data_IF_541521758789
#
_entry.id   IF_541521758789
#
_cell.length_a   1.000
_cell.length_b   1.000
_cell.length_c   1.000
_cell.angle_alpha   90.00
_cell.angle_beta   90.00
_cell.angle_gamma   90.00
#
_symmetry.space_group_name_H-M   'P 1'
#
loop_
_entity.id
_entity.type
_entity.pdbx_description
1 polymer ?
#
# COMPACT_ATOMS: atom_id res chain seq x y z
N UNK A 1 -8.56 -7.99 -22.77
CA UNK A 1 -6.95 -7.78 -21.93
C UNK A 1 -7.18 -6.18 -21.28
N UNK A 2 -8.35 -5.37 -21.27
CA UNK A 2 -8.77 -4.55 -20.38
C UNK A 2 -9.64 -4.85 -19.34
N UNK A 3 -10.38 -5.91 -19.48
CA UNK A 3 -10.79 -6.15 -18.27
C UNK A 3 -10.83 -6.87 -17.21
N UNK A 4 -9.22 -7.67 -17.38
CA UNK A 4 -9.06 -8.08 -16.34
C UNK A 4 -8.30 -7.00 -15.04
N UNK A 5 -7.73 -6.05 -15.49
CA UNK A 5 -7.13 -4.96 -14.64
C UNK A 5 -8.52 -4.21 -14.13
N UNK A 6 -9.88 -4.00 -14.75
CA UNK A 6 -10.75 -3.39 -14.15
C UNK A 6 -11.37 -4.48 -12.97
N UNK A 7 -11.52 -5.44 -12.98
CA UNK A 7 -11.94 -6.64 -11.89
C UNK A 7 -10.80 -6.65 -10.86
N UNK A 8 -9.41 -6.17 -10.96
CA UNK A 8 -8.40 -5.87 -9.86
C UNK A 8 -8.25 -4.45 -9.14
N UNK A 9 -9.09 -3.48 -9.77
CA UNK A 9 -9.10 -2.65 -9.26
C UNK A 9 -10.33 -3.06 -8.17
N UNK A 10 -11.49 -3.14 -8.73
CA UNK A 10 -12.95 -3.87 -7.95
C UNK A 10 -11.90 -4.86 -6.87
N UNK A 11 -11.42 -5.35 -6.43
CA UNK A 11 -10.74 -6.37 -5.80
C UNK A 11 -10.35 -5.49 -4.80
N UNK A 12 -9.39 -4.35 -4.81
CA UNK A 12 -8.90 -3.28 -3.96
C UNK A 12 -9.95 -2.98 -2.76
N UNK A 13 -11.07 -2.27 -3.28
CA UNK A 13 -12.42 -1.99 -2.77
C UNK A 13 -12.35 -3.08 -1.44
N UNK A 14 -13.11 -4.76 -2.43
CA UNK A 14 -13.73 -5.50 -1.83
C UNK A 14 -12.78 -6.16 -0.41
N UNK A 15 -11.23 -6.17 -1.02
CA UNK A 15 -10.16 -6.60 -0.23
C UNK A 15 -9.98 -5.47 0.75
N UNK A 16 -10.21 -4.62 1.01
CA UNK A 16 -9.77 -3.92 2.34
C UNK A 16 -10.90 -3.80 3.12
N UNK A 17 -12.34 -4.15 2.64
CA UNK A 17 -13.52 -4.48 4.18
C UNK A 17 -13.24 -5.99 4.23
N UNK A 18 -13.16 -6.48 3.82
CA UNK A 18 -12.99 -7.98 3.84
C UNK A 18 -12.04 -8.86 4.69
N UNK A 19 -10.66 -8.48 4.16
CA UNK A 19 -9.32 -8.61 4.95
C UNK A 19 -9.11 -7.92 6.03
N UNK A 20 -9.89 -6.97 6.60
CA UNK A 20 -10.26 -6.21 8.02
C UNK A 20 -10.11 -7.26 9.41
N UNK A 21 -11.09 -8.39 8.61
CA UNK A 21 -11.52 -8.90 9.69
C UNK A 21 -10.90 -10.59 9.58
N UNK A 22 -10.18 -10.95 8.63
CA UNK A 22 -9.55 -11.90 8.42
C UNK A 22 -8.15 -11.92 9.61
N UNK A 23 -8.23 -12.62 10.44
CA UNK A 23 -6.85 -13.26 11.21
C UNK A 23 -5.09 -13.18 9.97
N UNK A 24 -4.34 -12.34 10.56
CA UNK A 24 -2.92 -12.36 9.53
C UNK A 24 -2.41 -13.66 9.68
N UNK A 25 -2.86 -14.53 8.59
CA UNK A 25 -2.81 -15.29 8.12
C UNK A 25 -1.65 -15.71 6.88
N UNK A 26 -1.45 -16.55 6.42
CA UNK A 26 -0.57 -16.91 4.96
C UNK A 26 -0.66 -16.56 4.08
N UNK A 27 -1.97 -16.64 3.71
CA UNK A 27 -2.87 -15.63 2.87
C UNK A 27 -2.72 -14.47 2.62
N UNK A 28 -2.69 -13.51 3.57
CA UNK A 28 -2.75 -11.81 3.89
C UNK A 28 -1.12 -11.51 3.34
N UNK A 29 -0.20 -12.56 3.49
CA UNK A 29 1.42 -12.40 3.46
C UNK A 29 1.40 -12.07 2.24
N UNK A 30 0.78 -13.78 1.91
CA UNK A 30 0.94 -14.26 0.48
C UNK A 30 0.08 -12.87 -0.94
N UNK A 31 -1.04 -12.36 -0.60
CA UNK A 31 -1.58 -11.52 -1.07
C UNK A 31 -1.34 -9.89 -1.07
N UNK A 32 -0.82 -9.84 0.15
CA UNK A 32 0.33 -8.25 -0.36
C UNK A 32 1.52 -8.91 -0.32
N UNK A 33 2.22 -9.41 -1.18
CA UNK A 33 3.55 -9.49 -1.75
C UNK A 33 2.88 -9.77 -3.53
N UNK A 34 1.78 -10.13 -3.70
CA UNK A 34 1.19 -9.84 -5.01
C UNK A 34 1.09 -8.73 -5.37
N UNK A 35 0.20 -7.85 -4.11
CA UNK A 35 -0.18 -6.29 -4.33
C UNK A 35 1.55 -5.49 -4.57
N UNK A 36 2.49 -5.90 -3.45
CA UNK A 36 3.83 -4.91 -4.08
C UNK A 36 4.08 -4.97 -5.19
N UNK A 37 4.08 -6.67 -5.77
CA UNK A 37 5.05 -6.85 -7.19
C UNK A 37 4.00 -6.19 -8.26
N UNK A 38 3.00 -6.02 -7.82
CA UNK A 38 1.91 -5.40 -8.66
C UNK A 38 2.46 -3.94 -9.16
N UNK A 39 2.11 -3.41 -8.27
CA UNK A 39 2.71 -1.94 -7.85
C UNK A 39 4.03 -1.26 -8.33
N UNK A 40 5.34 -1.86 -8.22
CA UNK A 40 6.41 -2.53 -8.46
C UNK A 40 6.72 -2.30 -9.83
N UNK A 41 5.87 -3.13 -10.25
CA UNK A 41 5.66 -3.31 -11.58
C UNK A 41 5.04 -2.02 -12.50
N UNK A 42 3.75 -1.29 -12.51
CA UNK A 42 2.90 -0.48 -12.50
C UNK A 42 3.01 0.79 -11.19
N UNK A 43 3.52 1.51 -10.72
CA UNK A 43 3.56 2.28 -9.77
C UNK A 43 2.36 3.78 -10.21
N UNK A 44 2.16 4.17 -11.20
CA UNK A 44 1.84 5.14 -12.43
C UNK A 44 0.40 4.60 -12.04
N UNK A 45 -0.13 3.08 -12.43
CA UNK A 45 -1.32 2.71 -12.23
C UNK A 45 -2.12 2.60 -10.93
N UNK A 46 -1.63 2.78 -9.55
CA UNK A 46 -2.13 3.51 -8.73
C UNK A 46 -1.62 4.25 -7.84
N UNK A 47 -1.27 5.42 -8.54
CA UNK A 47 -1.28 6.68 -7.86
C UNK A 47 -2.49 7.12 -7.00
N UNK A 48 -3.67 6.88 -7.90
CA UNK A 48 -4.96 7.29 -7.03
C UNK A 48 -5.42 6.17 -5.56
N UNK A 49 -5.46 5.36 -5.78
CA UNK A 49 -5.53 3.93 -4.96
C UNK A 49 -4.50 4.15 -3.63
N UNK A 50 -3.26 4.60 -4.23
CA UNK A 50 -2.39 4.30 -3.17
C UNK A 50 -2.58 4.76 -1.68
N UNK A 51 -3.11 5.79 -1.79
CA UNK A 51 -3.68 6.20 -0.09
C UNK A 51 -4.62 4.50 0.50
N UNK A 52 -5.35 3.99 -0.07
CA UNK A 52 -5.84 2.62 0.57
C UNK A 52 -4.71 1.73 0.53
N UNK A 53 -3.80 1.66 -0.13
CA UNK A 53 -2.64 0.67 0.09
C UNK A 53 -1.83 1.55 1.69
N UNK A 54 -1.29 2.60 1.55
CA UNK A 54 -1.00 3.14 2.50
C UNK A 54 -1.72 3.04 4.54
N UNK A 55 -3.46 2.89 4.33
CA UNK A 55 -3.91 2.45 5.09
C UNK A 55 -3.74 1.24 5.37
N UNK A 56 -3.88 0.01 4.07
CA UNK A 56 -3.48 -1.42 4.83
C UNK A 56 -2.12 -1.54 5.38
N UNK A 57 -0.97 -1.11 4.39
CA UNK A 57 0.33 -0.99 5.54
C UNK A 57 0.08 -0.74 7.11
N UNK A 58 -0.57 0.35 7.00
CA UNK A 58 -0.49 0.86 8.75
C UNK A 58 -0.94 -0.21 9.68
N UNK A 59 -2.56 -0.76 8.82
CA UNK A 59 -3.24 -1.73 9.83
C UNK A 59 -2.43 -2.84 10.10
N UNK A 60 -1.19 -3.65 10.20
CA UNK A 60 -0.22 -4.08 10.05
C UNK A 60 0.56 -3.79 11.21
N UNK A 61 0.01 -5.02 12.62
CA UNK A 61 0.67 -4.00 13.56
C UNK A 61 2.14 -5.21 13.72
N UNK A 62 2.16 -6.39 13.77
CA UNK A 62 3.63 -6.94 13.44
C UNK A 62 3.88 -7.91 11.86
N UNK A 63 4.00 -6.87 10.79
CA UNK A 63 4.60 -7.78 9.49
C UNK A 63 5.92 -8.32 9.64
N UNK A 64 5.66 -9.78 9.18
CA UNK A 64 7.24 -10.40 8.77
C UNK A 64 8.36 -9.16 8.16
N UNK A 65 9.35 -9.73 8.69
CA UNK A 65 10.45 -8.51 8.56
C UNK A 65 11.04 -8.35 6.53
N UNK A 66 10.83 -9.74 5.98
CA UNK A 66 10.81 -9.48 4.31
C UNK A 66 9.49 -8.74 3.94
N UNK A 67 7.97 -8.75 4.68
CA UNK A 67 7.19 -7.84 4.05
C UNK A 67 7.37 -6.46 4.44
N UNK A 68 7.89 -6.49 5.48
CA UNK A 68 8.03 -4.72 5.92
C UNK A 68 9.33 -4.34 5.15
N UNK A 69 10.18 -5.01 4.33
CA UNK A 69 11.11 -4.51 3.86
C UNK A 69 10.30 -4.30 2.44
N UNK A 70 9.36 -5.05 1.47
CA UNK A 70 8.66 -4.32 0.80
C UNK A 70 7.66 -3.59 0.46
N UNK A 71 7.10 -3.90 1.78
CA UNK A 71 6.45 -2.17 2.13
C UNK A 71 7.64 -0.94 1.99
N UNK A 72 8.54 -0.84 2.15
CA UNK A 72 9.53 0.23 2.54
C UNK A 72 9.93 0.26 1.30
N UNK A 73 10.26 -0.54 0.49
CA UNK A 73 11.17 -0.29 -0.73
C UNK A 73 9.80 0.24 -1.75
N UNK A 74 8.88 -0.16 -1.74
CA UNK A 74 7.42 0.60 -2.58
C UNK A 74 7.02 1.98 -2.34
N UNK A 75 6.75 2.09 -0.69
CA UNK A 75 7.19 3.58 -0.38
C UNK A 75 8.03 4.40 -0.74
N UNK A 76 9.16 3.91 -0.35
CA UNK A 76 10.40 5.39 -0.70
C UNK A 76 10.63 4.50 -2.64
N UNK A 77 10.40 4.03 -2.82
CA UNK A 77 9.99 4.12 -4.44
C UNK A 77 9.28 4.41 -5.12
N UNK A 78 7.81 4.87 -4.64
CA UNK A 78 6.56 5.78 -5.01
C UNK A 78 7.28 7.46 -4.63
N UNK A 79 8.07 7.66 -3.11
CA UNK A 79 8.33 8.73 -2.77
C UNK A 79 9.25 9.53 -3.70
N UNK A 80 10.36 8.67 -3.90
CA UNK A 80 11.07 9.08 -5.23
C UNK A 80 10.51 9.46 -6.64
N UNK A 81 9.62 8.74 -7.08
CA UNK A 81 8.59 9.05 -8.46
C UNK A 81 8.17 10.02 -8.31
N UNK A 82 7.37 10.42 -7.45
CA UNK A 82 6.34 11.44 -7.26
C UNK A 82 7.08 12.50 -6.95
N UNK A 83 8.35 12.20 -6.42
CA UNK A 83 8.93 13.48 -5.57
C UNK A 83 8.66 13.98 -4.48
N UNK A 84 9.57 14.66 -3.27
CA UNK A 84 9.51 15.35 -2.38
C UNK A 84 8.25 16.12 -2.26
N UNK A 85 8.11 17.09 -3.28
CA UNK A 85 7.06 18.21 -3.32
C UNK A 85 5.92 17.51 -3.48
N UNK A 86 5.62 16.91 -4.23
CA UNK A 86 4.05 16.09 -4.61
C UNK A 86 4.12 15.11 -3.50
N UNK A 87 4.65 14.26 -2.98
CA UNK A 87 4.99 13.32 -1.95
C UNK A 87 4.09 14.10 -0.39
N UNK A 88 4.75 15.47 -0.09
CA UNK A 88 4.21 16.43 0.73
C UNK A 88 2.46 16.96 0.43
N UNK A 89 2.08 17.38 -0.65
CA UNK A 89 0.50 17.32 -0.94
C UNK A 89 -0.15 16.18 -0.90
N UNK A 90 0.70 15.35 -1.34
CA UNK A 90 -0.11 13.56 -1.30
C UNK A 90 -0.64 13.00 0.29
N UNK A 91 0.68 13.47 0.67
CA UNK A 91 0.68 13.00 2.00
C UNK A 91 0.03 13.85 3.02
N UNK A 92 -0.30 15.05 2.60
CA UNK A 92 -1.70 16.17 3.12
C UNK A 92 -3.37 15.21 3.44
N UNK A 93 -2.94 14.55 2.40
CA UNK A 93 -4.27 13.93 1.71
C UNK A 93 -4.66 12.93 3.11
N UNK A 94 -3.46 12.48 3.49
CA UNK A 94 -3.70 11.47 4.75
C UNK A 94 -4.25 12.05 6.11
N UNK A 95 -4.84 11.09 6.33
CA UNK A 95 -5.46 11.22 7.73
C UNK A 95 -4.39 11.23 8.75
N UNK A 96 -4.48 12.20 9.52
CA UNK A 96 -3.12 12.50 10.18
C UNK A 96 -3.05 11.30 11.28
N UNK A 97 -3.33 10.36 12.30
CA UNK A 97 -3.07 9.05 12.54
C UNK A 97 -2.25 8.28 11.46
N UNK A 98 -2.52 7.79 9.80
CA UNK A 98 -2.09 7.25 8.94
C UNK A 98 -0.46 8.04 8.93
N UNK A 99 -0.15 8.85 8.45
CA UNK A 99 0.79 9.79 8.41
C UNK A 99 1.51 9.37 9.90
N UNK A 100 1.42 9.90 10.99
CA UNK A 100 2.55 9.18 12.18
C UNK A 100 2.73 7.84 12.18
N UNK A 101 1.76 6.77 11.76
CA UNK A 101 2.27 5.44 11.38
C UNK A 101 3.20 5.41 10.41
N UNK A 102 3.32 5.88 9.43
CA UNK A 102 3.98 5.79 7.97
C UNK A 102 5.66 6.18 8.61
N UNK A 103 4.86 7.71 9.18
CA UNK A 103 6.62 8.14 9.77
C UNK A 103 7.19 7.45 10.65
N UNK A 104 6.80 6.66 11.81
CA UNK A 104 7.33 5.94 13.17
C UNK A 104 7.88 4.62 12.41
N UNK A 105 6.89 3.80 11.57
CA UNK A 105 7.50 2.55 11.02
C UNK A 105 8.21 2.36 9.96
N UNK A 106 8.23 3.29 8.64
CA UNK A 106 8.79 3.42 7.36
C UNK A 106 9.72 4.75 6.84
N UNK A 107 9.78 6.06 7.75
CA UNK A 107 10.24 7.13 7.63
C UNK A 107 10.10 7.76 6.48
N UNK A 108 8.69 7.83 6.13
CA UNK A 108 8.38 8.64 4.55
C UNK A 108 7.01 9.57 4.78
#
# INVERSE_FOLDING_TARGET
CVVRLAYMFSVLSFRCTSLRNIRDNEEKDSAFRGVCLMIGANPAGVVQDFIFFCDAVASWMHPKQDLKEMFYKILHGFKTQVGEENWSKFADQFPQPLKERLIVNYGV
#
